data_IF_475406873506
#
_entry.id   IF_475406873506
#
_cell.length_a   1.000
_cell.length_b   1.000
_cell.length_c   1.000
_cell.angle_alpha   90.00
_cell.angle_beta   90.00
_cell.angle_gamma   90.00
#
_symmetry.space_group_name_H-M   'P 1'
#
loop_
_entity.id
_entity.type
_entity.pdbx_description
1 polymer ?
#
# COMPACT_ATOMS: atom_id res chain seq x y z
N UNK A 1 3.71 27.48 -21.79
CA UNK A 1 2.50 27.67 -21.68
C UNK A 1 2.11 26.27 -21.12
N UNK A 2 2.43 26.07 -19.97
CA UNK A 2 2.56 24.65 -18.41
C UNK A 2 2.70 25.57 -17.19
N UNK A 3 1.51 25.80 -16.98
CA UNK A 3 0.88 26.40 -15.43
C UNK A 3 -0.43 25.72 -15.34
N UNK A 4 -0.78 25.73 -14.30
CA UNK A 4 -2.39 24.42 -13.49
C UNK A 4 -1.65 23.37 -14.03
N UNK A 5 -2.39 22.46 -12.65
CA UNK A 5 -2.69 22.32 -11.93
C UNK A 5 -2.69 21.46 -10.85
N UNK A 6 -1.74 21.81 -9.99
CA UNK A 6 -1.49 21.15 -8.89
C UNK A 6 -2.04 21.65 -7.17
N UNK A 7 -3.12 21.79 -7.17
CA UNK A 7 -3.52 22.15 -5.41
C UNK A 7 -3.48 21.29 -4.47
N UNK A 8 -2.45 20.74 -4.04
CA UNK A 8 -2.14 19.82 -2.82
C UNK A 8 -1.59 20.26 -1.43
N UNK A 9 -2.32 21.16 -0.57
CA UNK A 9 -1.77 21.71 0.33
C UNK A 9 -1.66 20.01 1.42
N UNK A 10 -0.52 19.05 1.47
CA UNK A 10 0.17 18.34 2.41
C UNK A 10 1.54 18.31 2.06
N UNK A 11 2.13 18.78 3.12
CA UNK A 11 3.78 19.02 3.02
C UNK A 11 4.40 17.48 3.09
N UNK A 12 4.04 16.42 3.22
CA UNK A 12 4.53 15.18 3.65
C UNK A 12 4.73 14.11 2.62
N UNK A 13 4.39 14.19 1.65
CA UNK A 13 4.53 13.10 0.21
C UNK A 13 5.59 13.14 -0.82
N UNK A 14 5.95 14.77 -0.49
CA UNK A 14 7.34 14.98 -1.61
C UNK A 14 8.54 14.66 -1.46
N UNK A 15 9.30 14.16 -0.43
CA UNK A 15 10.79 13.30 -0.62
C UNK A 15 10.58 12.13 -0.99
N UNK A 16 9.76 10.84 -1.39
CA UNK A 16 10.36 10.05 -1.33
C UNK A 16 10.23 9.30 -3.34
N UNK A 17 9.37 10.30 -4.02
CA UNK A 17 9.29 9.94 -5.47
C UNK A 17 10.49 10.80 -6.10
N UNK A 18 10.62 12.01 -5.56
CA UNK A 18 11.82 12.41 -6.23
C UNK A 18 13.23 12.12 -6.74
N UNK A 19 13.29 11.23 -5.37
CA UNK A 19 14.57 10.04 -5.18
C UNK A 19 14.75 9.13 -6.02
N UNK A 20 13.79 8.30 -6.44
CA UNK A 20 13.73 7.14 -7.23
C UNK A 20 13.72 7.50 -8.81
N UNK A 21 13.14 8.42 -8.92
CA UNK A 21 12.27 8.48 -11.05
C UNK A 21 13.59 9.63 -11.27
N UNK A 22 14.06 10.09 -10.39
CA UNK A 22 15.16 11.58 -10.98
C UNK A 22 16.59 10.90 -11.73
N UNK A 23 17.21 9.66 -10.65
CA UNK A 23 18.14 9.20 -10.80
C UNK A 23 17.93 8.09 -12.12
N UNK A 24 17.09 7.26 -12.52
CA UNK A 24 16.58 6.46 -13.74
C UNK A 24 16.43 7.06 -14.69
N UNK A 25 15.59 8.55 -14.76
CA UNK A 25 15.59 9.35 -16.27
C UNK A 25 16.84 9.64 -16.50
N UNK A 26 17.77 10.63 -15.31
CA UNK A 26 18.98 10.97 -15.71
C UNK A 26 19.91 10.48 -16.07
N UNK A 27 20.22 8.57 -15.63
CA UNK A 27 21.12 7.63 -16.36
C UNK A 27 20.65 7.32 -17.13
N UNK A 28 19.62 7.39 -18.48
CA UNK A 28 19.13 6.77 -19.84
C UNK A 28 19.89 7.95 -20.70
N UNK A 29 19.80 9.06 -20.23
CA UNK A 29 19.96 10.25 -21.22
C UNK A 29 21.85 11.10 -21.38
N UNK A 30 22.36 10.17 -20.61
CA UNK A 30 23.92 10.65 -20.17
C UNK A 30 25.06 9.64 -20.39
N UNK A 31 26.17 9.83 -21.94
CA UNK A 31 26.90 9.46 -21.91
C UNK A 31 28.11 9.40 -20.95
N UNK A 32 28.81 8.42 -19.93
CA UNK A 32 29.93 9.08 -19.27
C UNK A 32 30.61 8.96 -18.03
N UNK A 33 29.01 9.09 -17.12
CA UNK A 33 29.54 9.49 -16.18
C UNK A 33 29.81 8.15 -14.67
N UNK A 34 30.24 8.12 -13.75
CA UNK A 34 31.51 7.19 -13.13
C UNK A 34 31.02 6.69 -11.87
N UNK A 35 31.00 5.73 -11.58
CA UNK A 35 30.57 4.37 -10.47
C UNK A 35 30.40 5.02 -9.31
N UNK A 36 29.52 5.63 -8.47
CA UNK A 36 29.68 5.64 -7.40
C UNK A 36 28.53 4.61 -6.50
N UNK A 37 28.82 3.79 -5.91
CA UNK A 37 28.13 2.62 -5.05
C UNK A 37 27.87 3.02 -3.46
N UNK A 38 26.54 3.19 -3.70
CA UNK A 38 25.78 3.84 -2.58
C UNK A 38 24.95 2.38 -1.63
N UNK A 39 25.75 1.86 -0.72
CA UNK A 39 25.05 0.72 -0.19
C UNK A 39 24.54 1.20 0.77
N UNK A 40 22.86 1.31 0.90
CA UNK A 40 21.78 1.22 1.65
C UNK A 40 21.07 -0.19 1.23
N UNK A 41 20.76 -1.01 2.20
CA UNK A 41 20.14 -1.69 1.92
C UNK A 41 19.07 -2.13 1.63
N UNK A 42 18.77 -1.69 0.11
CA UNK A 42 17.47 -1.17 -0.72
C UNK A 42 17.82 -2.06 -1.84
N UNK A 43 17.86 -3.37 -1.85
CA UNK A 43 17.86 -4.52 -2.90
C UNK A 43 16.48 -4.74 -3.72
N UNK A 44 15.41 -4.19 -3.66
CA UNK A 44 14.40 -3.91 -4.51
C UNK A 44 14.20 -2.60 -4.96
N UNK A 45 14.38 -2.74 -6.24
CA UNK A 45 14.37 -1.59 -7.65
C UNK A 45 12.68 -1.84 -8.03
N UNK A 46 11.40 -0.79 -7.00
CA UNK A 46 10.85 -1.09 -7.36
C UNK A 46 9.98 0.07 -7.59
N UNK A 47 9.45 0.20 -8.98
CA UNK A 47 8.43 1.39 -9.28
C UNK A 47 6.78 1.15 -8.90
N UNK A 48 6.09 2.41 -8.50
CA UNK A 48 5.47 2.49 -7.91
C UNK A 48 4.00 3.07 -8.51
N UNK A 49 3.19 2.57 -9.46
CA UNK A 49 2.08 3.54 -10.28
C UNK A 49 0.50 3.84 -9.48
N UNK A 50 1.10 5.50 -9.15
CA UNK A 50 0.32 5.82 -7.87
C UNK A 50 1.03 5.86 -6.72
N UNK A 51 -0.23 6.25 -5.85
CA UNK A 51 -0.15 5.93 -3.91
C UNK A 51 -1.97 5.97 -3.64
N UNK A 52 -1.94 5.02 -3.00
CA UNK A 52 -3.43 4.91 -2.56
C UNK A 52 -4.59 4.63 -3.94
N UNK A 53 -4.77 4.66 -4.79
CA UNK A 53 -5.24 5.22 -5.42
C UNK A 53 -7.02 4.56 -5.58
N UNK A 54 -7.50 3.93 -4.92
CA UNK A 54 -8.65 3.37 -4.72
C UNK A 54 -9.46 3.61 -2.95
N UNK A 55 -8.71 4.29 -2.67
CA UNK A 55 -9.46 4.91 -1.33
C UNK A 55 -10.92 5.25 -1.61
N UNK A 56 -11.70 5.19 -0.68
CA UNK A 56 -13.17 5.10 -1.00
C UNK A 56 -13.52 6.36 -1.16
N UNK A 57 -12.54 7.82 -0.67
CA UNK A 57 -12.60 8.88 -0.51
C UNK A 57 -12.46 9.38 -1.62
N UNK A 58 -11.60 9.09 -2.77
CA UNK A 58 -11.62 9.36 -4.05
C UNK A 58 -12.57 8.96 -5.01
N UNK A 59 -13.76 8.29 -4.09
CA UNK A 59 -14.97 7.69 -5.68
C UNK A 59 -15.01 7.56 -6.66
N UNK A 60 -13.64 6.71 -7.17
CA UNK A 60 -13.53 6.30 -8.15
C UNK A 60 -12.47 6.69 -8.67
N UNK A 61 -12.25 7.65 -8.60
CA UNK A 61 -11.37 8.37 -9.80
C UNK A 61 -10.33 7.94 -10.54
N UNK A 62 -9.94 6.44 -9.67
CA UNK A 62 -8.63 5.73 -11.00
C UNK A 62 -8.82 3.96 -10.97
N UNK A 63 -10.39 4.22 -10.95
CA UNK A 63 -10.93 2.99 -11.01
C UNK A 63 -9.85 2.20 -12.58
N UNK A 64 -9.98 2.83 -13.48
CA UNK A 64 -10.37 3.12 -14.74
C UNK A 64 -9.02 3.22 -15.39
N UNK A 65 -7.70 3.75 -14.52
CA UNK A 65 -6.80 4.35 -15.05
C UNK A 65 -5.11 3.54 -14.39
N UNK A 66 -5.40 3.16 -13.07
CA UNK A 66 -4.56 2.26 -12.16
C UNK A 66 -4.11 1.19 -13.10
N UNK A 67 -4.47 0.17 -13.37
CA UNK A 67 -4.78 -1.14 -14.01
C UNK A 67 -4.07 -1.16 -15.71
N UNK A 68 -4.43 0.04 -16.02
CA UNK A 68 -3.32 0.09 -17.45
C UNK A 68 -2.17 1.09 -17.73
N UNK A 69 -2.26 1.79 -16.18
CA UNK A 69 -1.03 2.32 -16.38
C UNK A 69 0.17 1.50 -15.84
N UNK A 70 -0.74 0.24 -14.67
CA UNK A 70 0.56 -0.48 -14.31
C UNK A 70 1.51 -1.23 -14.85
N UNK A 71 0.19 -2.22 -16.44
CA UNK A 71 0.63 -2.56 -17.42
C UNK A 71 1.23 -2.10 -18.43
N UNK A 72 1.15 -0.71 -18.70
CA UNK A 72 2.06 0.22 -19.62
C UNK A 72 3.44 0.10 -18.98
N UNK A 73 3.78 0.46 -18.33
CA UNK A 73 4.79 0.75 -17.25
C UNK A 73 5.83 -0.70 -17.19
N UNK A 74 5.35 -1.97 -16.82
CA UNK A 74 5.52 -2.95 -16.73
C UNK A 74 6.28 -3.49 -18.63
N UNK A 75 5.49 -3.60 -19.62
CA UNK A 75 5.69 -3.39 -21.04
C UNK A 75 6.49 -2.14 -21.29
N UNK A 76 6.94 -1.37 -20.41
CA UNK A 76 8.32 -0.30 -21.15
C UNK A 76 9.20 -1.43 -20.31
N UNK A 77 9.22 -1.29 -18.93
CA UNK A 77 10.53 -2.17 -18.19
C UNK A 77 11.06 -3.32 -18.97
N UNK A 78 9.91 -4.45 -19.43
CA UNK A 78 10.04 -5.57 -20.30
C UNK A 78 10.71 -5.14 -21.54
N UNK A 79 10.67 -3.65 -22.03
CA UNK A 79 11.32 -4.05 -23.61
C UNK A 79 12.83 -3.06 -23.13
N UNK A 80 12.95 -2.54 -22.26
CA UNK A 80 14.23 -2.15 -22.23
C UNK A 80 14.43 -3.37 -21.26
N UNK A 81 14.61 -4.45 -21.16
CA UNK A 81 15.24 -5.89 -20.55
C UNK A 81 15.36 -5.20 -19.15
N UNK A 82 14.37 -4.52 -18.32
CA UNK A 82 14.48 -4.59 -16.41
C UNK A 82 13.46 -5.13 -15.51
N UNK A 83 12.75 -5.98 -16.81
CA UNK A 83 11.75 -6.64 -15.73
C UNK A 83 11.66 -7.19 -14.56
N UNK A 84 12.90 -7.75 -14.92
CA UNK A 84 13.86 -9.34 -14.19
C UNK A 84 14.36 -8.34 -12.99
N UNK A 85 14.63 -7.09 -13.06
CA UNK A 85 15.60 -6.00 -11.51
C UNK A 85 14.57 -5.37 -11.13
N UNK A 86 13.85 -4.59 -11.85
CA UNK A 86 12.47 -3.77 -11.81
C UNK A 86 11.19 -4.30 -11.67
N UNK A 87 10.75 -4.34 -10.05
CA UNK A 87 9.13 -4.77 -9.97
C UNK A 87 8.31 -3.41 -10.38
N UNK A 88 7.10 -3.48 -10.63
CA UNK A 88 6.13 -2.51 -10.78
C UNK A 88 5.07 -2.83 -9.82
N UNK A 89 4.66 -2.07 -9.20
CA UNK A 89 3.44 -2.37 -8.10
C UNK A 89 2.30 -1.29 -8.07
N UNK A 90 1.52 -1.37 -6.99
CA UNK A 90 0.68 -0.11 -6.66
C UNK A 90 0.62 -0.20 -5.13
N UNK A 91 1.26 1.03 -4.40
CA UNK A 91 1.13 1.08 -2.99
C UNK A 91 -0.53 1.53 -2.58
N UNK A 92 -1.24 0.30 -2.10
CA UNK A 92 -2.67 0.49 -1.87
C UNK A 92 -2.66 0.45 -0.49
N UNK A 93 -4.38 1.33 0.16
CA UNK A 93 -3.98 1.72 1.83
C UNK A 93 -4.99 0.19 1.92
N UNK A 94 -4.55 0.12 3.29
CA UNK A 94 -5.84 -1.00 3.97
C UNK A 94 -7.40 -0.72 3.65
N UNK A 95 -7.72 0.22 3.26
CA UNK A 95 -8.99 0.48 3.18
C UNK A 95 -9.98 -0.12 1.25
N UNK A 96 -8.84 -1.11 0.80
CA UNK A 96 -9.07 -2.16 -0.67
C UNK A 96 -9.52 -3.46 -0.09
N UNK A 97 -9.24 -3.70 1.12
CA UNK A 97 -9.90 -4.83 1.83
C UNK A 97 -10.90 -4.49 3.22
N UNK A 98 -11.64 -5.69 3.66
CA UNK A 98 -12.64 -4.99 4.42
C UNK A 98 -12.78 -6.60 5.50
N UNK A 99 -13.26 -6.52 6.44
CA UNK A 99 -13.99 -7.59 7.57
C UNK A 99 -14.98 -7.27 8.13
N UNK A 100 -16.36 -7.83 7.37
CA UNK A 100 -17.61 -7.87 7.89
C UNK A 100 -17.88 -8.23 9.35
N UNK A 101 -16.93 -8.59 9.87
CA UNK A 101 -16.82 -9.20 11.54
C UNK A 101 -16.12 -8.05 12.50
N UNK A 102 -15.13 -7.46 11.54
CA UNK A 102 -14.36 -6.85 12.40
C UNK A 102 -12.69 -8.56 13.02
N UNK A 103 -12.80 -9.69 11.99
CA UNK A 103 -12.22 -10.66 12.17
C UNK A 103 -11.39 -11.03 11.31
N UNK A 104 -10.04 -10.79 11.20
CA UNK A 104 -9.16 -10.85 9.83
C UNK A 104 -9.63 -12.50 9.12
N UNK A 105 -9.75 -13.27 9.95
CA UNK A 105 -10.31 -14.52 9.24
C UNK A 105 -11.67 -14.44 8.11
N UNK A 106 -12.38 -13.05 8.39
CA UNK A 106 -13.19 -13.04 6.98
C UNK A 106 -12.79 -12.48 6.49
N UNK A 107 -11.52 -11.74 6.27
CA UNK A 107 -10.67 -10.64 5.37
C UNK A 107 -11.30 -11.05 3.94
N UNK A 108 -11.89 -9.92 2.70
CA UNK A 108 -11.54 -10.14 1.58
C UNK A 108 -11.63 -8.61 0.77
N UNK A 109 -11.17 -9.09 -0.38
CA UNK A 109 -10.86 -7.39 -1.07
C UNK A 109 -12.57 -6.98 -1.07
N UNK A 110 -12.20 -5.33 -0.98
CA UNK A 110 -13.69 -4.76 -1.00
C UNK A 110 -15.08 -5.44 -1.84
N UNK A 111 -16.19 -5.22 -1.94
CA UNK A 111 -16.65 -5.90 -2.81
C UNK A 111 -17.09 -5.14 -3.99
N UNK A 112 -17.66 -3.80 -3.89
CA UNK A 112 -16.89 -2.41 -4.88
C UNK A 112 -15.71 -2.79 -6.11
N UNK A 113 -14.46 -3.05 -5.37
CA UNK A 113 -13.32 -3.42 -6.31
C UNK A 113 -12.92 -4.54 -6.53
N UNK A 114 -13.96 -5.59 -5.82
CA UNK A 114 -13.00 -7.06 -5.88
C UNK A 114 -12.59 -7.18 -7.28
N UNK A 115 -12.98 -7.11 -8.47
CA UNK A 115 -12.59 -7.76 -9.81
C UNK A 115 -11.32 -7.05 -10.20
N UNK A 116 -11.63 -5.87 -10.04
CA UNK A 116 -9.88 -5.10 -10.21
C UNK A 116 -9.05 -5.56 -9.13
N UNK A 117 -9.39 -5.48 -8.20
CA UNK A 117 -8.01 -6.15 -6.98
C UNK A 117 -7.50 -7.52 -7.61
N UNK A 118 -8.70 -8.16 -7.47
CA UNK A 118 -7.83 -9.46 -8.70
C UNK A 118 -7.32 -9.62 -10.12
N UNK A 119 -7.85 -8.39 -10.52
CA UNK A 119 -7.05 -8.19 -11.84
C UNK A 119 -5.45 -7.62 -11.73
N UNK A 120 -5.55 -6.67 -10.39
CA UNK A 120 -4.31 -6.51 -10.15
C UNK A 120 -3.33 -7.37 -9.75
N UNK A 121 -3.79 -8.14 -8.46
CA UNK A 121 -3.56 -9.31 -7.49
C UNK A 121 -2.62 -10.25 -8.71
N UNK A 122 -3.73 -10.58 -9.64
CA UNK A 122 -3.04 -11.29 -10.96
C UNK A 122 -2.06 -11.02 -11.16
N UNK A 123 -1.96 -9.78 -11.91
CA UNK A 123 -0.99 -8.93 -12.49
C UNK A 123 0.69 -8.95 -11.92
N UNK A 124 0.27 -8.99 -10.55
CA UNK A 124 1.65 -8.47 -9.54
C UNK A 124 1.90 -10.09 -9.46
N UNK A 125 1.01 -10.96 -9.31
CA UNK A 125 1.74 -12.42 -9.20
C UNK A 125 2.55 -12.80 -10.45
N UNK A 126 1.60 -12.83 -11.76
CA UNK A 126 2.34 -13.41 -12.70
C UNK A 126 3.67 -12.38 -13.25
N UNK A 127 4.05 -11.21 -12.83
CA UNK A 127 5.46 -10.40 -13.12
C UNK A 127 6.07 -10.59 -11.85
N UNK A 128 5.62 -11.54 -10.67
CA UNK A 128 6.66 -12.17 -9.65
C UNK A 128 6.77 -10.02 -8.77
N UNK A 129 5.75 -9.35 -9.02
CA UNK A 129 5.67 -8.40 -8.11
C UNK A 129 5.21 -8.62 -6.66
N UNK A 130 5.49 -7.93 -5.57
CA UNK A 130 5.04 -8.42 -4.48
C UNK A 130 3.60 -7.24 -4.77
N UNK A 131 2.54 -7.38 -3.51
CA UNK A 131 1.59 -6.43 -3.27
C UNK A 131 2.14 -5.57 -1.56
N UNK A 132 1.99 -4.13 -2.36
CA UNK A 132 2.75 -3.06 -1.76
C UNK A 132 1.47 -2.86 -1.14
N UNK A 133 1.70 -3.09 0.79
CA UNK A 133 0.33 -2.11 1.00
C UNK A 133 0.25 -0.78 2.33
N UNK A 134 -0.08 0.51 2.41
CA UNK A 134 0.30 1.03 3.63
C UNK A 134 -0.96 0.65 4.62
N UNK A 135 -0.44 0.69 5.98
CA UNK A 135 -1.26 0.34 7.07
C UNK A 135 -1.19 1.75 8.31
N UNK A 136 -1.67 1.95 8.33
CA UNK A 136 -1.89 3.47 9.81
C UNK A 136 -2.71 2.49 10.73
N UNK A 137 -2.04 2.00 11.69
CA UNK A 137 -2.69 1.48 12.83
C UNK A 137 -3.62 2.93 13.35
N UNK A 138 -3.39 4.13 13.48
CA UNK A 138 -3.54 5.22 14.21
C UNK A 138 -5.23 5.57 13.47
N UNK A 139 -5.16 4.99 12.52
CA UNK A 139 -6.81 5.46 12.08
C UNK A 139 -7.83 4.36 13.22
N UNK A 140 -7.43 3.86 13.63
CA UNK A 140 -8.58 3.08 14.62
C UNK A 140 -9.03 3.89 15.30
N UNK A 141 -7.85 4.51 16.28
CA UNK A 141 -8.13 5.46 17.13
C UNK A 141 -8.93 6.13 16.80
N UNK A 142 -9.12 6.80 16.05
CA UNK A 142 -9.72 7.72 15.18
C UNK A 142 -11.29 7.89 15.36
N UNK A 143 -11.51 6.79 14.09
CA UNK A 143 -12.58 6.07 14.31
C UNK A 143 -13.98 5.78 14.83
N UNK A 144 -12.88 4.88 16.08
CA UNK A 144 -14.09 4.76 17.51
C UNK A 144 -13.07 5.18 18.59
N UNK A 145 -13.67 6.03 18.80
CA UNK A 145 -13.10 6.71 21.04
C UNK A 145 -13.12 5.32 21.92
N UNK A 146 -13.71 4.56 21.50
CA UNK A 146 -13.33 3.32 22.39
C UNK A 146 -12.31 2.16 22.24
N UNK A 147 -11.74 2.35 21.16
CA UNK A 147 -10.62 1.48 20.66
C UNK A 147 -9.55 1.48 21.76
N UNK A 148 -9.10 0.55 22.08
CA UNK A 148 -7.97 0.59 23.21
C UNK A 148 -6.88 1.11 22.63
N UNK A 149 -6.10 2.20 23.04
CA UNK A 149 -4.97 2.86 22.63
C UNK A 149 -3.75 1.77 22.86
N UNK A 150 -3.42 0.78 23.80
CA UNK A 150 -2.42 -0.44 23.97
C UNK A 150 -2.41 -1.24 22.25
N UNK A 151 -3.98 -1.28 22.01
CA UNK A 151 -4.10 -2.53 20.92
C UNK A 151 -3.42 -1.65 19.44
N UNK A 152 -3.18 -0.27 19.33
CA UNK A 152 -2.73 0.83 18.20
C UNK A 152 -1.18 0.69 18.27
N UNK A 153 -0.96 1.04 19.55
CA UNK A 153 0.46 1.19 20.28
C UNK A 153 1.14 0.25 20.52
N UNK A 154 1.00 -1.03 20.26
CA UNK A 154 1.88 -2.22 20.54
C UNK A 154 1.95 -1.98 22.62
N UNK A 155 1.23 -1.47 23.26
CA UNK A 155 1.13 -1.38 24.60
C UNK A 155 0.60 -2.48 25.06
N UNK A 156 1.00 -3.16 26.39
CA UNK A 156 0.57 -4.33 27.12
C UNK A 156 -1.03 -4.73 26.39
N UNK A 157 -0.85 -6.10 26.64
CA UNK A 157 -1.79 -6.68 25.85
C UNK A 157 -3.36 -6.60 26.87
N UNK A 158 -3.64 -5.28 26.70
CA UNK A 158 -5.23 -5.20 27.22
C UNK A 158 -5.86 -5.19 25.92
N UNK A 159 -6.89 -6.29 26.14
CA UNK A 159 -8.02 -6.46 25.38
C UNK A 159 -7.31 -6.77 23.33
N UNK A 160 -6.91 -8.19 23.73
CA UNK A 160 -6.31 -8.68 22.36
C UNK A 160 -7.79 -9.12 21.36
N UNK A 161 -7.27 -9.23 20.18
CA UNK A 161 -8.81 -9.84 19.59
C UNK A 161 -8.90 -11.03 19.42
N UNK A 162 -9.39 -11.98 19.80
CA UNK A 162 -9.56 -13.56 19.42
C UNK A 162 -10.10 -13.61 18.09
N UNK A 163 -9.42 -14.44 16.93
CA UNK A 163 -9.60 -14.86 16.31
C UNK A 163 -10.28 -16.28 15.96
N UNK A 164 -10.86 -16.91 16.05
CA UNK A 164 -11.15 -18.40 16.19
C UNK A 164 -9.88 -19.23 16.80
N UNK A 165 -9.30 -18.44 18.06
CA UNK A 165 -8.09 -19.06 18.63
C UNK A 165 -6.67 -18.26 18.27
N UNK A 166 -6.85 -17.54 16.87
CA UNK A 166 -5.99 -16.76 17.10
C UNK A 166 -5.61 -15.58 17.55
N UNK A 167 -4.52 -14.96 18.33
CA UNK A 167 -4.42 -13.86 19.03
C UNK A 167 -3.85 -12.99 18.75
N UNK A 168 -4.29 -11.58 18.10
CA UNK A 168 -3.92 -10.55 17.72
C UNK A 168 -3.97 -9.43 19.32
N UNK A 169 -2.41 -9.70 19.44
CA UNK A 169 -2.25 -8.11 20.68
C UNK A 169 -1.87 -6.54 19.98
N UNK A 170 -2.26 -6.63 18.95
CA UNK A 170 -2.34 -5.20 18.55
C UNK A 170 -2.89 -5.19 16.93
N UNK A 171 -3.20 -3.80 17.02
CA UNK A 171 -4.05 -3.89 15.66
C UNK A 171 -3.26 -4.41 14.02
N UNK A 172 -2.01 -3.75 14.13
CA UNK A 172 -1.22 -3.83 12.69
C UNK A 172 -0.97 -5.63 12.76
N UNK A 173 -1.42 -6.50 12.96
CA UNK A 173 -0.98 -7.49 12.77
C UNK A 173 -2.38 -8.24 12.50
N UNK A 174 -3.44 -7.76 13.43
CA UNK A 174 -4.68 -7.93 12.62
C UNK A 174 -4.99 -7.97 11.23
N UNK A 175 -4.40 -6.33 11.10
CA UNK A 175 -5.00 -5.57 9.75
C UNK A 175 -4.08 -6.24 8.60
N UNK A 176 -2.65 -6.48 8.97
CA UNK A 176 -1.69 -7.40 8.13
C UNK A 176 -2.55 -9.00 7.93
N UNK A 177 -3.12 -9.26 8.84
CA UNK A 177 -3.47 -10.36 8.57
C UNK A 177 -4.72 -10.76 7.81
N UNK A 178 -5.65 -9.52 7.56
CA UNK A 178 -7.02 -9.35 7.31
C UNK A 178 -6.44 -9.48 5.96
N UNK A 179 -5.57 -8.94 5.23
CA UNK A 179 -4.90 -9.09 4.17
C UNK A 179 -4.47 -10.01 3.55
N UNK A 180 -4.12 -11.09 4.65
CA UNK A 180 -3.13 -12.45 3.94
C UNK A 180 -4.30 -13.05 3.72
N UNK A 181 -5.82 -13.24 4.47
CA UNK A 181 -7.09 -13.78 4.30
C UNK A 181 -7.51 -13.47 3.12
N UNK A 182 -7.53 -12.18 2.68
CA UNK A 182 -7.76 -11.74 1.31
C UNK A 182 -7.24 -12.59 0.34
N UNK A 183 -6.16 -12.35 0.26
CA UNK A 183 -4.99 -12.80 -0.57
C UNK A 183 -5.30 -14.61 -0.75
N UNK A 184 -5.35 -14.99 0.07
CA UNK A 184 -5.52 -16.72 0.38
C UNK A 184 -6.81 -17.35 0.09
N UNK A 185 -7.91 -16.50 0.22
CA UNK A 185 -9.55 -16.68 -0.19
C UNK A 185 -9.50 -16.34 -1.49
N UNK A 186 -8.81 -16.01 -2.23
CA UNK A 186 -8.49 -15.48 -3.49
C UNK A 186 -7.67 -15.94 -5.00
N UNK A 187 -6.50 -17.42 -3.73
CA UNK A 187 -5.40 -18.00 -4.61
C UNK A 187 -4.21 -17.63 -4.73
N UNK A 188 -4.00 -16.22 -4.40
CA UNK A 188 -2.74 -15.64 -4.09
C UNK A 188 -1.99 -16.01 -2.93
N UNK A 189 -2.14 -16.51 -1.81
CA UNK A 189 -1.58 -16.66 -0.66
C UNK A 189 0.21 -16.75 -0.34
N UNK A 190 0.88 -16.95 -1.55
CA UNK A 190 2.03 -17.14 -2.04
C UNK A 190 2.59 -15.50 -2.30
N UNK A 191 1.63 -14.20 -2.58
CA UNK A 191 1.98 -13.43 -3.18
C UNK A 191 2.58 -12.73 -2.38
N UNK A 192 4.08 -12.15 -2.55
CA UNK A 192 4.71 -11.33 -1.81
C UNK A 192 4.16 -10.14 -0.94
N UNK A 193 4.40 -9.77 0.23
CA UNK A 193 3.59 -8.66 0.89
C UNK A 193 4.63 -7.50 1.26
N UNK A 194 4.61 -6.14 0.84
CA UNK A 194 5.51 -4.92 1.68
C UNK A 194 4.90 -4.05 2.35
N UNK A 195 5.04 -3.68 3.05
CA UNK A 195 4.73 -2.42 4.12
C UNK A 195 5.15 -1.66 3.08
N UNK A 196 4.53 -0.72 2.56
CA UNK A 196 4.84 0.42 1.76
C UNK A 196 4.86 1.95 2.52
N UNK A 197 3.98 1.91 3.68
CA UNK A 197 3.93 2.72 5.00
C UNK A 197 3.64 2.14 5.74
N UNK A 198 3.91 2.55 7.17
CA UNK A 198 3.51 2.63 8.14
C UNK A 198 4.08 3.93 9.62
N UNK A 199 3.20 4.35 10.43
CA UNK A 199 3.36 5.55 11.02
C UNK A 199 2.54 6.13 11.96
N UNK A 200 2.54 6.61 12.62
CA UNK A 200 1.88 7.80 13.83
C UNK A 200 2.06 9.23 14.00
N UNK A 201 1.14 10.12 14.02
CA UNK A 201 0.83 11.21 13.99
C UNK A 201 2.05 11.89 15.91
N UNK A 202 2.77 12.73 15.42
CA UNK A 202 3.38 12.85 16.91
C UNK A 202 2.44 14.11 17.88
N UNK A 203 1.35 14.31 16.63
CA UNK A 203 0.25 15.62 17.60
C UNK A 203 -0.96 15.13 17.13
N UNK A 204 -2.02 15.83 17.78
CA UNK A 204 -3.54 15.55 18.25
C UNK A 204 -4.11 16.27 17.22
N UNK A 205 -4.03 16.10 15.81
CA UNK A 205 -5.16 16.41 14.88
C UNK A 205 -6.65 15.17 14.78
N UNK A 206 -7.41 16.01 15.60
CA UNK A 206 -8.86 15.35 15.14
C UNK A 206 -9.55 15.68 14.18
N UNK A 207 -8.59 15.81 13.01
CA UNK A 207 -9.14 14.92 11.80
C UNK A 207 -9.89 13.99 11.11
N UNK A 208 -11.26 14.04 11.30
CA UNK A 208 -11.64 12.23 10.71
C UNK A 208 -10.73 11.98 9.45
N UNK A 209 -10.27 10.55 9.56
CA UNK A 209 -9.50 10.25 9.00
C UNK A 209 -10.09 9.90 7.57
N UNK A 210 -9.33 10.69 6.62
CA UNK A 210 -9.75 10.00 4.94
C UNK A 210 -9.74 8.78 4.50
N UNK A 211 -10.20 7.81 5.28
CA UNK A 211 -9.60 6.09 4.92
C UNK A 211 -10.05 5.58 6.32
N UNK A 212 -10.98 4.94 5.73
CA UNK A 212 -11.79 4.20 6.67
C UNK A 212 -10.83 2.71 7.54
N UNK A 213 -10.66 2.84 8.83
CA UNK A 213 -10.91 1.72 9.78
C UNK A 213 -10.87 0.19 8.96
N UNK A 214 -10.04 -0.49 9.10
CA UNK A 214 -10.54 -2.40 8.47
C UNK A 214 -10.94 -2.57 10.13
N UNK A 215 -11.17 -2.00 11.04
CA UNK A 215 -12.18 -2.56 12.37
C UNK A 215 -12.06 -1.88 12.57
N UNK A 216 -13.71 -1.59 13.29
CA UNK A 216 -14.41 -0.65 13.90
C UNK A 216 -15.01 -0.93 15.27
#
# INVERSE_FOLDING_TARGET
MLSLILGFKSWWVFPMICFIIWPIVSKLLTPGWPRMSLLISLLVVQTSVGNEPFLSSYNGSFLGTTLPALRNIQSALTKAGLSTRVKVTVPLNADVYESPTNLPSDGDFRSDIHDLMLSIVKFLSDNGAPFTVNIYPFISLCSDPNSPLGFAFFGNKSFPLNDGGTIYDNVFDANHDTLIRALQKNGYGSLPVVIGEIGWPTNEHKTRPVVTSVFA
#
